data_IF_641935873419
#
_entry.id   IF_641935873419
#
_cell.length_a   1.000
_cell.length_b   1.000
_cell.length_c   1.000
_cell.angle_alpha   90.00
_cell.angle_beta   90.00
_cell.angle_gamma   90.00
#
_symmetry.space_group_name_H-M   'P 1'
#
loop_
_entity.id
_entity.type
_entity.pdbx_description
1 polymer ?
#
# COMPACT_ATOMS: atom_id res chain seq x y z
N UNK A 1 6.01 -18.62 0.17
CA UNK A 1 4.28 -18.34 0.79
C UNK A 1 4.34 -17.73 -0.91
N UNK A 2 2.38 -17.38 -1.10
CA UNK A 2 2.17 -16.44 -2.25
C UNK A 2 1.99 -15.26 -2.08
N UNK A 3 2.23 -14.29 -3.09
CA UNK A 3 2.34 -12.64 -2.35
C UNK A 3 0.76 -12.29 -2.46
N UNK A 4 0.29 -11.81 -1.68
CA UNK A 4 -0.90 -10.85 -1.21
C UNK A 4 -0.46 -9.75 -2.22
N UNK A 5 -1.81 -9.64 -2.77
CA UNK A 5 -2.15 -8.95 -4.54
C UNK A 5 -3.44 -7.67 -3.87
N UNK A 6 -2.62 -6.33 -3.88
CA UNK A 6 -3.73 -5.73 -3.76
C UNK A 6 -3.60 -4.34 -4.79
N UNK A 7 -4.53 -4.64 -5.84
CA UNK A 7 -4.52 -3.60 -7.19
C UNK A 7 -4.89 -1.95 -6.63
N UNK A 8 -4.27 -1.12 -6.92
CA UNK A 8 -4.49 -0.05 -6.73
C UNK A 8 -5.41 0.76 -7.92
N UNK A 9 -6.66 1.34 -6.78
CA UNK A 9 -7.37 2.15 -7.62
C UNK A 9 -7.51 3.34 -7.94
N UNK A 10 -6.09 3.54 -7.43
CA UNK A 10 -5.59 5.10 -8.25
C UNK A 10 -5.64 5.18 -9.65
N UNK A 11 -5.19 3.57 -10.69
CA UNK A 11 -5.21 3.34 -11.91
C UNK A 11 -6.52 2.59 -12.47
N UNK A 12 -7.69 2.55 -11.64
CA UNK A 12 -8.66 2.09 -12.12
C UNK A 12 -9.54 3.43 -13.04
N UNK A 13 -10.44 2.80 -14.34
CA UNK A 13 -11.37 3.87 -14.30
C UNK A 13 -12.68 4.64 -13.48
N UNK A 14 -11.90 5.85 -13.42
CA UNK A 14 -12.64 6.67 -12.59
C UNK A 14 -14.31 7.05 -12.75
N UNK A 15 -14.75 6.70 -14.26
CA UNK A 15 -15.80 6.88 -14.74
C UNK A 15 -16.80 5.82 -14.95
N UNK A 16 -16.26 4.85 -14.58
CA UNK A 16 -16.70 3.24 -14.16
C UNK A 16 -16.16 2.31 -12.95
N UNK A 17 -15.50 3.16 -11.92
CA UNK A 17 -14.87 2.78 -10.96
C UNK A 17 -15.90 1.42 -9.90
N UNK A 18 -16.97 1.62 -10.13
CA UNK A 18 -17.74 0.25 -9.53
C UNK A 18 -17.59 -0.59 -10.23
N UNK A 19 -17.64 -0.87 -11.52
CA UNK A 19 -16.68 -1.73 -12.48
C UNK A 19 -15.90 -2.90 -12.20
N UNK A 20 -14.39 -1.45 -12.12
CA UNK A 20 -13.44 -1.96 -11.59
C UNK A 20 -13.32 -3.02 -10.24
N UNK A 21 -14.00 -1.76 -9.13
CA UNK A 21 -14.10 -2.64 -8.12
C UNK A 21 -15.10 -3.92 -8.12
N UNK A 22 -15.76 -4.14 -9.01
CA UNK A 22 -16.52 -5.71 -8.70
C UNK A 22 -16.03 -6.83 -9.69
N UNK A 23 -14.93 -6.32 -10.61
CA UNK A 23 -13.61 -7.16 -10.87
C UNK A 23 -12.64 -7.73 -9.72
N UNK A 24 -12.11 -6.69 -9.38
CA UNK A 24 -11.57 -6.69 -7.88
C UNK A 24 -12.14 -7.76 -7.15
N UNK A 25 -13.27 -7.82 -6.62
CA UNK A 25 -14.39 -8.66 -5.64
C UNK A 25 -14.05 -10.08 -6.43
N UNK A 26 -14.44 -10.30 -7.39
CA UNK A 26 -14.29 -11.30 -8.33
C UNK A 26 -13.10 -12.22 -8.56
N UNK A 27 -11.97 -11.82 -8.19
CA UNK A 27 -10.62 -11.69 -8.66
C UNK A 27 -9.55 -12.63 -7.38
N UNK A 28 -8.78 -13.24 -7.59
CA UNK A 28 -7.92 -13.98 -6.53
C UNK A 28 -6.85 -12.73 -5.89
N UNK A 29 -7.14 -11.06 -5.93
CA UNK A 29 -6.60 -10.47 -4.89
C UNK A 29 -7.46 -10.25 -3.59
N UNK A 30 -6.46 -10.26 -2.95
CA UNK A 30 -6.75 -10.13 -1.01
C UNK A 30 -7.58 -8.63 -0.89
N UNK A 31 -6.43 -7.80 -0.94
CA UNK A 31 -6.93 -6.52 -0.80
C UNK A 31 -7.59 -5.69 -1.76
N UNK A 32 -8.01 -4.03 -1.57
CA UNK A 32 -7.84 -3.23 -2.78
C UNK A 32 -6.88 -1.67 -1.61
N UNK A 33 -6.41 -1.56 -2.73
CA UNK A 33 -5.54 -0.77 -2.40
C UNK A 33 -5.34 0.87 -2.54
N UNK A 34 -5.22 1.55 -2.06
CA UNK A 34 -5.97 3.29 -1.96
C UNK A 34 -5.22 4.12 -1.38
N UNK A 35 -5.12 4.70 -2.98
CA UNK A 35 -4.06 5.73 -2.55
C UNK A 35 -4.93 7.17 -2.33
N UNK A 36 -4.88 7.82 -1.27
CA UNK A 36 -4.85 9.22 -1.04
C UNK A 36 -4.07 10.33 -0.88
N UNK A 37 -4.54 11.49 -1.80
CA UNK A 37 -2.95 12.45 -1.81
C UNK A 37 -3.87 13.61 -2.03
N UNK A 38 -3.17 14.83 -1.24
CA UNK A 38 -3.64 16.13 -0.86
C UNK A 38 -2.89 16.87 -1.56
N UNK A 39 -2.23 17.06 -2.41
CA UNK A 39 -1.65 18.01 -3.21
C UNK A 39 -0.39 18.84 -2.33
N UNK A 40 -0.31 18.72 -1.23
CA UNK A 40 0.47 19.31 -0.39
C UNK A 40 1.81 17.99 0.22
N UNK A 41 1.66 17.14 0.28
CA UNK A 41 2.62 15.51 0.81
C UNK A 41 3.18 15.25 -0.98
N UNK A 42 2.50 15.27 -1.77
CA UNK A 42 2.73 14.49 -2.85
C UNK A 42 2.15 16.02 -4.00
N UNK A 43 3.02 15.89 -5.24
CA UNK A 43 2.05 17.13 -6.02
C UNK A 43 1.07 16.92 -7.04
N UNK A 44 0.46 15.78 -6.26
CA UNK A 44 -1.02 15.29 -6.99
C UNK A 44 -2.56 15.77 -6.08
N UNK A 45 -3.80 15.47 -6.68
CA UNK A 45 -4.74 15.00 -6.01
C UNK A 45 -5.05 14.06 -6.04
N UNK A 46 -5.81 12.87 -5.71
CA UNK A 46 -6.15 11.63 -5.99
C UNK A 46 -7.93 12.32 -5.53
N UNK A 47 -8.59 11.24 -4.80
CA UNK A 47 -9.53 11.38 -4.62
C UNK A 47 -9.68 11.33 -2.97
N UNK A 48 -10.93 11.57 -2.73
CA UNK A 48 -11.02 11.97 -1.06
C UNK A 48 -12.44 10.97 -0.69
N UNK A 49 -12.81 11.28 0.84
CA UNK A 49 -13.56 10.59 1.32
C UNK A 49 -14.85 10.49 0.69
N UNK A 50 -15.32 11.43 -0.06
CA UNK A 50 -17.20 11.75 -1.17
C UNK A 50 -16.64 10.49 -2.08
N UNK A 51 -16.18 10.47 -2.58
CA UNK A 51 -15.78 9.05 -3.42
C UNK A 51 -15.37 7.36 -2.38
N UNK A 52 -14.85 7.46 -1.66
CA UNK A 52 -14.09 6.27 -0.89
C UNK A 52 -15.59 5.46 -0.22
N UNK A 53 -16.42 6.46 0.22
CA UNK A 53 -18.11 5.99 0.72
C UNK A 53 -18.41 5.12 -0.33
N UNK A 54 -17.95 5.30 -1.09
CA UNK A 54 -18.25 4.14 -1.98
C UNK A 54 -17.81 3.26 -2.50
N UNK A 55 -16.81 3.21 -2.76
CA UNK A 55 -15.28 2.28 -2.89
C UNK A 55 -15.58 1.14 -1.51
N UNK A 56 -15.72 1.96 -0.06
CA UNK A 56 -15.92 1.27 1.14
C UNK A 56 -17.01 0.01 0.80
N UNK A 57 -18.63 0.63 0.36
CA UNK A 57 -19.45 0.02 0.46
C UNK A 57 -19.82 -1.15 -1.08
N UNK A 58 -18.91 -0.27 -1.74
CA UNK A 58 -19.05 -1.92 -2.78
C UNK A 58 -18.11 -3.19 -2.79
N UNK A 59 -16.68 -2.58 -2.43
CA UNK A 59 -15.68 -3.43 -1.59
C UNK A 59 -15.89 -5.16 -1.23
N UNK A 60 -16.03 -5.89 -1.71
CA UNK A 60 -16.07 -7.04 -0.75
C UNK A 60 -14.48 -7.84 0.39
N UNK A 61 -13.62 -6.76 -0.10
CA UNK A 61 -12.03 -7.49 0.11
C UNK A 61 -11.60 -5.93 0.93
N UNK A 62 -11.16 -6.88 2.11
CA UNK A 62 -9.65 -5.48 2.80
C UNK A 62 -9.34 -4.32 2.30
N UNK A 63 -9.66 -3.34 3.11
CA UNK A 63 -9.57 -1.80 1.96
C UNK A 63 -7.95 -1.49 3.26
N UNK A 64 -6.83 -1.30 2.17
CA UNK A 64 -5.56 -1.05 2.18
C UNK A 64 -5.53 0.31 2.02
N UNK A 65 -5.89 1.60 3.02
CA UNK A 65 -5.34 2.81 2.77
C UNK A 65 -4.08 3.52 3.23
N UNK A 66 -4.02 4.03 1.56
CA UNK A 66 -2.42 4.55 2.08
C UNK A 66 -2.46 6.33 2.18
N UNK A 67 -2.24 7.01 3.08
CA UNK A 67 -2.00 8.38 2.61
C UNK A 67 -0.92 8.57 2.58
N UNK A 68 -1.02 9.40 1.31
CA UNK A 68 0.09 10.61 1.28
C UNK A 68 -0.68 11.98 1.15
N UNK A 69 -0.13 11.97 2.15
CA UNK A 69 -1.19 13.51 3.19
C UNK A 69 -0.30 13.67 4.43
N UNK A 70 -0.46 15.39 4.28
CA UNK A 70 0.03 15.96 5.21
C UNK A 70 -0.91 15.96 6.61
N UNK A 71 -0.11 15.25 8.26
CA UNK A 71 -0.49 15.19 9.25
C UNK A 71 -1.77 14.43 9.01
N UNK A 72 -1.72 13.26 8.81
CA UNK A 72 -2.46 11.93 8.34
C UNK A 72 -2.85 11.37 9.71
N UNK A 73 -2.32 11.97 10.77
CA UNK A 73 -3.55 11.83 12.32
C UNK A 73 -4.46 12.02 12.21
N UNK A 74 -4.90 13.49 11.36
CA UNK A 74 -6.16 13.78 11.77
C UNK A 74 -7.21 13.18 10.68
N UNK A 75 -6.96 12.34 10.08
CA UNK A 75 -7.94 11.17 9.43
C UNK A 75 -7.86 10.01 9.77
N UNK A 76 -7.57 9.78 11.20
CA UNK A 76 -8.15 8.45 11.30
C UNK A 76 -9.20 7.74 11.62
N UNK A 77 -10.23 8.98 12.30
CA UNK A 77 -11.78 9.03 11.94
C UNK A 77 -12.47 8.90 11.29
N UNK A 78 -12.00 9.26 9.75
CA UNK A 78 -12.56 9.10 8.73
C UNK A 78 -12.38 8.06 7.63
N UNK A 79 -10.84 7.02 8.57
CA UNK A 79 -10.17 5.96 7.65
C UNK A 79 -10.85 4.93 8.24
N UNK A 80 -11.40 5.21 9.57
CA UNK A 80 -11.94 3.98 10.22
C UNK A 80 -13.31 4.25 10.20
N UNK A 81 -13.86 4.95 9.49
CA UNK A 81 -15.76 5.46 9.41
C UNK A 81 -15.66 4.33 7.64
N UNK A 82 -14.63 3.93 6.98
CA UNK A 82 -14.37 3.60 5.71
C UNK A 82 -14.38 2.01 5.66
N UNK A 83 -14.05 1.65 6.97
CA UNK A 83 -14.07 0.18 7.63
C UNK A 83 -12.43 0.04 7.21
N UNK A 84 -11.72 0.88 6.77
CA UNK A 84 -10.39 0.23 6.83
C UNK A 84 -9.91 -0.77 7.15
N UNK A 85 -9.25 -2.01 6.97
CA UNK A 85 -7.95 -2.61 7.14
C UNK A 85 -6.84 -2.57 8.18
N UNK A 86 -6.28 -1.53 6.63
CA UNK A 86 -4.94 -1.26 7.16
C UNK A 86 -4.75 0.43 6.74
N UNK A 87 -3.88 1.14 7.56
CA UNK A 87 -3.87 2.18 7.57
C UNK A 87 -2.32 3.08 7.66
N UNK A 88 -1.88 3.00 5.98
CA UNK A 88 -0.73 3.28 5.74
C UNK A 88 -0.73 4.60 6.18
N UNK A 89 0.41 5.30 6.67
CA UNK A 89 1.17 6.40 6.99
C UNK A 89 2.55 6.81 6.61
N UNK A 90 2.90 7.79 6.18
CA UNK A 90 4.58 7.84 5.67
C UNK A 90 5.33 8.16 7.11
N UNK A 91 6.47 7.83 7.14
CA UNK A 91 7.45 8.05 7.96
C UNK A 91 7.43 9.79 7.76
N UNK A 92 7.88 10.38 6.59
CA UNK A 92 8.03 11.68 6.70
C UNK A 92 7.15 12.92 6.56
N UNK A 93 5.70 12.07 7.06
CA UNK A 93 4.38 12.86 7.24
C UNK A 93 4.36 13.24 8.72
N UNK A 94 5.37 11.77 9.30
CA UNK A 94 4.31 11.65 10.82
C UNK A 94 5.62 12.40 12.06
N UNK A 95 5.87 13.42 12.40
CA UNK A 95 6.84 13.73 13.18
C UNK A 95 6.97 13.08 14.91
N UNK A 96 5.52 12.79 15.03
CA UNK A 96 5.31 12.01 16.04
C UNK A 96 4.97 10.31 15.78
N UNK A 97 5.93 9.53 14.78
CA UNK A 97 5.40 8.34 14.31
C UNK A 97 4.70 7.54 15.45
N UNK A 98 5.32 7.00 16.62
CA UNK A 98 4.78 5.99 17.27
C UNK A 98 3.25 6.27 18.31
N UNK A 99 3.31 7.50 18.22
CA UNK A 99 1.90 8.44 18.46
C UNK A 99 0.90 7.76 17.63
N UNK A 100 0.84 8.06 16.19
CA UNK A 100 0.13 7.71 15.49
C UNK A 100 0.01 6.56 15.42
N UNK A 101 0.84 5.56 15.09
CA UNK A 101 1.07 4.03 15.44
C UNK A 101 0.15 3.39 16.68
N UNK A 102 0.07 4.15 17.73
CA UNK A 102 -0.71 4.01 18.83
C UNK A 102 -2.20 4.29 18.35
N UNK A 103 -2.36 5.42 17.80
CA UNK A 103 -3.88 5.73 17.87
C UNK A 103 -4.45 5.01 16.38
N UNK A 104 -3.87 4.74 15.44
CA UNK A 104 -4.05 3.90 14.62
C UNK A 104 -5.22 2.52 14.99
N UNK A 105 -3.96 1.65 15.92
CA UNK A 105 -4.39 0.90 16.78
C UNK A 105 -5.47 1.00 17.48
N UNK A 106 -5.36 1.93 18.34
CA UNK A 106 -6.26 1.82 19.35
C UNK A 106 -7.95 2.42 19.02
N UNK A 107 -7.81 3.02 16.92
CA UNK A 107 -8.94 2.55 16.07
C UNK A 107 -9.29 1.95 15.86
N UNK A 108 -8.47 0.36 16.24
CA UNK A 108 -8.56 -0.52 15.71
C UNK A 108 -8.29 -0.81 14.28
N UNK A 109 -7.63 -0.58 13.74
CA UNK A 109 -7.19 -0.64 12.37
C UNK A 109 -5.63 -1.64 12.46
N UNK A 110 -5.20 -1.88 11.45
CA UNK A 110 -3.87 -2.23 11.41
C UNK A 110 -2.63 -1.27 10.97
N UNK A 111 -1.83 -0.66 11.91
CA UNK A 111 -1.20 0.29 11.75
C UNK A 111 -0.43 0.13 11.03
N UNK A 112 0.32 0.94 9.39
CA UNK A 112 1.80 0.19 8.59
C UNK A 112 1.75 1.86 8.34
N UNK A 113 2.73 1.44 7.86
CA UNK A 113 4.31 2.61 7.96
C UNK A 113 4.90 2.63 6.47
N UNK A 114 5.09 3.84 5.63
CA UNK A 114 5.57 3.42 4.50
C UNK A 114 6.39 4.61 4.69
N UNK A 115 7.73 4.19 3.65
CA UNK A 115 9.17 5.31 3.77
C UNK A 115 9.30 5.18 2.19
N UNK A 116 9.37 6.62 1.64
CA UNK A 116 9.72 6.93 0.50
C UNK A 116 11.11 6.35 -0.19
N UNK A 117 11.73 6.59 -1.43
CA UNK A 117 12.86 5.59 -1.91
C UNK A 117 14.23 6.07 -1.46
N UNK A 118 13.97 7.06 -1.05
CA UNK A 118 15.33 8.07 -0.29
C UNK A 118 15.51 7.44 1.41
N UNK A 119 14.30 7.68 2.03
CA UNK A 119 14.36 7.42 3.69
C UNK A 119 14.81 5.89 3.67
N UNK A 120 16.30 5.78 4.91
CA UNK A 120 16.81 4.13 4.79
C UNK A 120 15.60 3.44 5.67
N UNK A 121 16.03 2.71 5.89
CA UNK A 121 15.57 1.34 6.28
C UNK A 121 15.51 1.43 7.92
N UNK A 122 16.70 1.65 8.18
CA UNK A 122 17.45 1.96 10.00
C UNK A 122 16.41 2.84 10.43
N UNK A 123 16.07 3.75 9.83
CA UNK A 123 14.72 4.22 10.86
C UNK A 123 13.73 3.50 11.61
N UNK A 124 13.19 3.03 10.65
CA UNK A 124 12.15 1.74 11.32
C UNK A 124 12.52 0.93 12.52
N UNK A 125 13.95 1.07 13.04
CA UNK A 125 14.49 -0.30 14.12
C UNK A 125 13.39 -0.03 15.57
N UNK A 126 13.06 1.11 15.61
CA UNK A 126 12.37 1.41 16.92
C UNK A 126 11.26 1.17 16.97
N UNK A 127 10.13 0.59 15.71
CA UNK A 127 8.73 0.68 15.72
C UNK A 127 8.57 -0.22 14.84
N UNK A 128 9.69 -0.89 14.48
CA UNK A 128 9.40 -1.92 13.45
C UNK A 128 8.21 -3.57 14.04
N UNK A 129 8.55 -3.35 15.55
CA UNK A 129 7.63 -4.18 16.51
C UNK A 129 6.18 -3.65 16.95
N UNK A 130 5.84 -2.58 16.13
CA UNK A 130 5.26 -2.16 16.87
C UNK A 130 4.01 -1.69 15.54
N UNK A 131 4.62 -1.97 13.97
CA UNK A 131 3.68 -1.84 13.26
C UNK A 131 3.32 -3.03 12.83
N UNK A 132 1.90 -3.10 11.69
CA UNK A 132 1.61 -4.59 11.38
C UNK A 132 2.55 -4.76 9.89
N UNK A 133 2.60 -3.80 9.42
CA UNK A 133 2.95 -3.71 7.95
C UNK A 133 4.24 -2.59 7.41
N UNK A 134 4.84 -2.50 6.48
CA UNK A 134 5.85 -1.39 6.33
C UNK A 134 5.60 -1.66 4.61
N UNK A 135 5.42 -0.04 3.99
CA UNK A 135 5.17 0.00 2.47
C UNK A 135 6.14 0.71 2.49
N UNK A 136 7.67 -0.44 1.26
CA UNK A 136 8.57 0.64 0.52
C UNK A 136 7.79 0.91 -0.39
N UNK A 137 8.14 2.60 -0.28
CA UNK A 137 8.01 2.83 -2.50
C UNK A 137 8.93 2.36 -3.22
N UNK A 138 8.86 2.30 -4.42
CA UNK A 138 9.45 1.63 -5.35
C UNK A 138 9.14 2.70 -6.77
N UNK A 139 8.98 3.28 -6.56
CA UNK A 139 8.54 5.12 -6.98
C UNK A 139 8.63 6.28 -6.15
N UNK A 140 8.68 7.79 -6.85
CA UNK A 140 8.54 8.32 -5.85
C UNK A 140 7.15 8.72 -5.56
N UNK A 141 6.32 8.50 -4.40
CA UNK A 141 4.88 8.94 -4.37
C UNK A 141 4.39 10.19 -4.92
N UNK A 142 3.29 10.15 -5.69
CA UNK A 142 2.33 11.03 -6.31
C UNK A 142 1.69 10.36 -7.63
N UNK A 143 2.18 9.94 -8.78
CA UNK A 143 1.57 9.18 -10.07
C UNK A 143 1.89 8.17 -9.88
N UNK A 144 0.25 7.09 -10.72
CA UNK A 144 0.72 5.95 -11.28
C UNK A 144 1.31 5.58 -12.35
N UNK A 145 2.02 4.58 -12.88
CA UNK A 145 2.60 4.72 -13.87
C UNK A 145 4.12 4.62 -14.21
N UNK A 146 4.33 5.03 -12.75
CA UNK A 146 6.12 5.78 -12.85
C UNK A 146 7.41 3.70 -13.32
N UNK A 147 8.41 4.45 -13.70
CA UNK A 147 9.12 3.54 -13.79
C UNK A 147 9.91 2.55 -12.11
N UNK A 148 10.06 1.58 -12.53
CA UNK A 148 10.86 1.20 -10.89
C UNK A 148 12.04 1.68 -10.53
N UNK A 149 11.95 1.75 -9.35
CA UNK A 149 13.55 2.20 -9.07
C UNK A 149 14.51 0.95 -7.81
N UNK A 150 15.11 0.45 -9.08
CA UNK A 150 15.51 -1.00 -9.17
C UNK A 150 16.56 -0.89 -7.57
N UNK A 151 16.57 0.31 -6.62
CA UNK A 151 16.82 -0.05 -5.19
C UNK A 151 16.16 -0.70 -4.11
N UNK A 152 15.12 -0.21 -4.65
CA UNK A 152 13.94 -0.99 -3.77
C UNK A 152 14.46 -2.45 -3.37
N UNK A 153 14.52 -2.75 -4.30
CA UNK A 153 14.91 -4.51 -4.08
C UNK A 153 16.08 -4.66 -3.06
N UNK A 154 16.88 -3.57 -3.02
CA UNK A 154 17.90 -4.01 -1.63
C UNK A 154 16.89 -3.16 -0.39
N UNK A 155 16.18 -2.40 -0.16
CA UNK A 155 15.61 -2.11 0.69
C UNK A 155 14.37 -3.06 1.16
N UNK A 156 13.99 -3.92 0.38
CA UNK A 156 13.20 -5.25 1.35
C UNK A 156 14.43 -5.80 1.55
N UNK A 157 14.93 -6.24 1.05
CA UNK A 157 15.90 -7.50 1.52
C UNK A 157 16.33 -6.85 3.23
N UNK A 158 16.80 -5.27 2.87
CA UNK A 158 17.18 -4.72 4.36
C UNK A 158 16.11 -4.92 5.27
N UNK A 159 14.98 -4.66 5.30
CA UNK A 159 13.94 -4.83 5.74
C UNK A 159 13.57 -6.11 6.26
N UNK A 160 13.65 -6.93 5.54
CA UNK A 160 13.23 -8.68 5.91
C UNK A 160 14.54 -8.80 6.89
N UNK A 161 15.98 -8.19 6.93
CA UNK A 161 16.87 -8.70 7.46
C UNK A 161 16.63 -8.09 9.27
N UNK A 162 15.51 -6.71 8.83
CA UNK A 162 15.39 -5.76 9.66
C UNK A 162 14.65 -6.63 10.47
N UNK A 163 13.37 -7.28 10.31
CA UNK A 163 12.09 -7.94 10.90
C UNK A 163 12.75 -9.06 11.69
N UNK A 164 13.37 -9.98 11.34
CA UNK A 164 14.04 -11.26 11.44
C UNK A 164 15.12 -10.97 12.51
N UNK A 165 16.03 -10.22 12.41
CA UNK A 165 16.66 -9.95 13.58
C UNK A 165 16.05 -9.37 14.67
N UNK A 166 15.11 -8.62 14.73
CA UNK A 166 14.51 -8.07 15.72
C UNK A 166 13.00 -8.87 16.26
N UNK A 167 12.83 -10.38 15.61
CA UNK A 167 11.23 -11.43 15.99
C UNK A 167 9.98 -10.61 15.34
N UNK A 168 10.27 -9.36 14.87
CA UNK A 168 9.15 -8.41 14.18
C UNK A 168 8.49 -9.91 13.10
N UNK A 169 7.04 -9.12 13.75
CA UNK A 169 5.92 -10.05 12.36
C UNK A 169 4.98 -9.22 11.25
N UNK A 170 6.10 -7.85 10.99
CA UNK A 170 5.33 -6.67 10.25
C UNK A 170 5.39 -7.20 8.83
N UNK A 171 4.52 -6.98 7.95
CA UNK A 171 4.67 -7.41 6.34
C UNK A 171 5.24 -6.73 5.66
N UNK A 172 5.80 -7.32 4.59
CA UNK A 172 6.54 -6.05 4.13
C UNK A 172 6.03 -5.72 2.51
N UNK A 173 5.31 -4.61 2.24
CA UNK A 173 4.37 -4.60 0.97
C UNK A 173 5.45 -3.30 0.26
N UNK A 174 5.43 -3.49 -1.31
CA UNK A 174 5.95 -2.48 -1.96
C UNK A 174 4.73 -2.36 -3.31
N UNK A 175 4.83 -0.57 -3.33
CA UNK A 175 4.35 -0.10 -4.22
C UNK A 175 5.03 0.94 -5.31
N UNK A 176 4.75 0.73 -6.53
CA UNK A 176 4.89 1.64 -7.33
C UNK A 176 6.09 0.39 -8.53
N UNK A 177 5.66 0.68 -9.86
CA UNK A 177 5.87 0.02 -10.55
C UNK A 177 6.46 -1.42 -10.89
N UNK A 178 5.41 -1.84 -10.31
CA UNK A 178 5.26 -3.75 -9.80
C UNK A 178 4.20 -4.00 -10.93
N UNK A 179 5.33 -5.32 -12.02
CA UNK A 179 4.79 -6.19 -12.68
C UNK A 179 4.84 -7.60 -12.57
N UNK A 180 4.92 -8.57 -13.59
CA UNK A 180 5.62 -9.93 -13.61
C UNK A 180 6.87 -10.11 -13.29
N UNK A 181 8.20 -9.17 -13.89
CA UNK A 181 9.07 -8.94 -13.34
C UNK A 181 9.81 -8.56 -12.19
N UNK A 182 9.16 -7.19 -12.47
CA UNK A 182 9.84 -6.52 -10.89
C UNK A 182 8.88 -7.29 -9.34
N UNK A 183 8.07 -7.53 -9.95
CA UNK A 183 7.11 -8.69 -8.88
C UNK A 183 7.91 -9.99 -8.36
N UNK A 184 8.33 -10.33 -8.92
CA UNK A 184 9.02 -11.42 -8.54
C UNK A 184 10.24 -11.24 -8.03
N UNK A 185 11.11 -10.34 -8.48
CA UNK A 185 12.30 -10.29 -7.52
C UNK A 185 12.12 -9.27 -6.37
N UNK A 186 11.07 -8.83 -6.31
CA UNK A 186 10.62 -8.46 -4.95
C UNK A 186 10.16 -9.47 -4.21
N UNK A 187 9.62 -10.29 -4.24
CA UNK A 187 8.95 -11.87 -3.74
C UNK A 187 10.12 -12.45 -3.20
N UNK A 188 11.10 -12.70 -4.26
CA UNK A 188 12.51 -13.08 -4.08
C UNK A 188 13.10 -12.32 -2.98
N UNK A 189 13.50 -11.46 -2.73
CA UNK A 189 13.73 -10.49 -1.81
C UNK A 189 13.03 -10.29 -0.76
N UNK A 190 11.80 -10.52 -0.42
CA UNK A 190 11.23 -11.19 1.04
C UNK A 190 10.16 -10.09 1.09
N UNK A 191 9.22 -9.54 -0.20
CA UNK A 191 8.00 -8.89 0.16
C UNK A 191 7.35 -10.31 0.24
N UNK A 192 6.10 -9.32 0.99
CA UNK A 192 4.75 -10.36 1.44
C UNK A 192 3.61 -9.76 0.44
N UNK A 193 3.64 -8.89 0.36
CA UNK A 193 2.23 -8.14 -0.06
C UNK A 193 2.60 -7.31 -1.40
N UNK A 194 2.04 -7.12 -2.76
CA UNK A 194 2.23 -6.26 -4.02
C UNK A 194 0.88 -5.06 -4.47
N UNK A 195 1.47 -4.11 -4.26
CA UNK A 195 0.57 -3.60 -4.91
C UNK A 195 0.86 -3.29 -5.98
N UNK A 196 0.07 -3.66 -6.98
CA UNK A 196 -0.16 -3.23 -8.52
C UNK A 196 -1.54 -2.44 -9.04
N UNK A 197 -1.28 -1.41 -9.95
CA UNK A 197 -1.91 -0.42 -9.96
C UNK A 197 -2.34 -0.71 -12.01
N UNK A 198 -1.38 0.03 -12.23
CA UNK A 198 -1.39 0.04 -13.85
C UNK A 198 -1.14 -1.30 -14.65
N UNK A 199 -0.19 -2.54 -14.33
CA UNK A 199 -0.78 -3.82 -14.84
C UNK A 199 -1.42 -4.25 -14.87
N UNK A 200 -2.26 -4.01 -13.66
CA UNK A 200 -3.73 -4.89 -13.38
C UNK A 200 -4.56 -4.52 -14.39
N UNK A 201 -4.79 -2.54 -14.41
CA UNK A 201 -6.06 -2.23 -14.85
C UNK A 201 -5.68 -1.99 -16.19
N UNK A 202 -4.93 -1.90 -16.47
CA UNK A 202 -4.64 -1.67 -18.21
C UNK A 202 -3.87 -2.86 -18.86
N UNK A 203 -4.55 -4.48 -18.12
CA UNK A 203 -4.43 -5.54 -18.89
C UNK A 203 -5.72 -5.58 -19.53
N UNK A 204 -5.66 -6.37 -20.71
CA UNK A 204 -6.42 -6.91 -21.67
C UNK A 204 -7.65 -7.91 -20.59
N UNK A 205 -6.60 -8.54 -19.57
CA UNK A 205 -7.76 -9.56 -18.85
C UNK A 205 -6.82 -9.36 -17.10
N UNK A 206 -7.59 -8.32 -16.46
CA UNK A 206 -7.21 -7.72 -15.18
C UNK A 206 -7.04 -9.05 -14.30
N UNK A 207 -8.46 -9.95 -14.33
CA UNK A 207 -8.18 -10.87 -13.18
C UNK A 207 -7.19 -12.13 -13.65
N UNK A 208 -7.10 -11.99 -14.77
CA UNK A 208 -5.58 -13.28 -15.00
C UNK A 208 -4.21 -12.92 -14.81
N UNK A 209 -3.88 -11.02 -15.07
CA UNK A 209 -2.52 -10.82 -14.52
C UNK A 209 -2.75 -10.37 -13.16
N UNK A 210 -3.64 -10.42 -12.09
CA UNK A 210 -3.97 -10.88 -10.90
C UNK A 210 -3.20 -12.55 -10.39
N UNK A 211 -3.97 -13.26 -11.36
CA UNK A 211 -3.89 -14.68 -10.61
C UNK A 211 -2.11 -15.25 -11.04
N UNK A 212 -1.38 -14.43 -12.10
CA UNK A 212 -0.37 -14.25 -12.52
C UNK A 212 0.79 -13.26 -11.46
N UNK A 213 0.41 -12.27 -10.79
CA UNK A 213 0.89 -12.04 -9.84
C UNK A 213 1.05 -13.03 -8.15
N UNK A 214 0.07 -13.34 -8.68
CA UNK A 214 -0.46 -14.31 -7.63
C UNK A 214 0.64 -15.58 -7.17
N UNK A 215 0.79 -16.17 -8.70
CA UNK A 215 1.81 -16.87 -8.48
C UNK A 215 3.19 -16.93 -8.48
N UNK A 216 3.73 -15.46 -8.11
CA UNK A 216 5.09 -15.51 -7.91
C UNK A 216 5.37 -15.93 -6.52
#
# INVERSE_FOLDING_TARGET
MKPIIAPSILSADFGYLAKDIEMVNRSEAEWVHIDIMDGGFVPNISFGFPVLKYVAKLSQKPLDVHLMIVNPEKFIPEVKALGAHTMNVHYEACPHLHRVIQQIREAGMQPAVTINPATPVALLQDIIRDVYMVLIMSVNPGFGGQKFIEHSVEKVRELRALIERTGSKALIEVDGGVNLETGARLVEAGADALVAGNAVFAAPDPEAMIRQLHEL
#
